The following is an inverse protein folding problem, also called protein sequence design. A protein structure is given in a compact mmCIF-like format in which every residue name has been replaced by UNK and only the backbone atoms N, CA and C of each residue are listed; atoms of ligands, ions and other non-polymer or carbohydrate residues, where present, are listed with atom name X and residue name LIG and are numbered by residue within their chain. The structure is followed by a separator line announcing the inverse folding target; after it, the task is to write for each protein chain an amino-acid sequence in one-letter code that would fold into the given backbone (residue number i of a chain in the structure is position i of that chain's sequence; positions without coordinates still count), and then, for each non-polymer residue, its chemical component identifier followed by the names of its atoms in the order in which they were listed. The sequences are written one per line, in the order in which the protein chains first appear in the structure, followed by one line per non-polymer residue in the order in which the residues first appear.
data_IF_279369148512
#
_entry.id   IF_279369148512
#
_cell.length_a   1.000
_cell.length_b   1.000
_cell.length_c   1.000
_cell.angle_alpha   90.00
_cell.angle_beta   90.00
_cell.angle_gamma   90.00
#
_symmetry.space_group_name_H-M   'P 1'
#
loop_
_entity.id
_entity.type
_entity.pdbx_description
1 polymer ?
#
# COMPACT_ATOMS: atom_id res chain seq x y z
N UNK A 1 -53.53 -13.45 18.64
CA UNK A 1 -52.78 -14.56 18.96
C UNK A 1 -51.50 -14.80 18.04
N UNK A 2 -50.33 -15.17 18.14
CA UNK A 2 -49.41 -15.31 17.63
C UNK A 2 -48.29 -14.42 16.70
N UNK A 3 -47.12 -13.50 17.60
CA UNK A 3 -46.60 -13.43 16.86
C UNK A 3 -45.48 -13.83 15.97
N UNK A 4 -45.23 -13.28 14.73
CA UNK A 4 -44.26 -13.76 13.92
C UNK A 4 -43.00 -12.66 13.97
N UNK A 5 -41.60 -13.20 15.03
CA UNK A 5 -40.66 -12.28 14.88
C UNK A 5 -40.20 -12.59 13.95
N UNK A 6 -39.02 -11.89 13.40
CA UNK A 6 -38.40 -11.67 11.83
C UNK A 6 -37.12 -11.21 12.32
N UNK A 7 -36.19 -12.40 12.33
CA UNK A 7 -34.81 -12.41 12.60
C UNK A 7 -33.79 -11.82 11.41
N UNK A 8 -33.94 -10.37 11.79
CA UNK A 8 -32.95 -9.99 10.53
C UNK A 8 -31.58 -10.37 11.13
N UNK A 9 -31.33 -11.00 10.40
CA UNK A 9 -29.65 -11.76 10.04
C UNK A 9 -28.58 -10.91 9.39
N UNK A 10 -28.17 -9.75 10.38
CA UNK A 10 -27.24 -9.05 10.03
C UNK A 10 -25.73 -9.86 9.79
N UNK A 11 -25.86 -10.27 8.28
CA UNK A 11 -24.18 -10.33 7.86
C UNK A 11 -23.45 -9.22 7.98
N UNK A 12 -22.74 -9.10 8.94
CA UNK A 12 -21.70 -8.42 9.28
C UNK A 12 -20.46 -8.70 8.27
N UNK A 13 -20.08 -8.17 7.20
CA UNK A 13 -19.32 -7.84 6.51
C UNK A 13 -18.37 -7.04 6.88
N UNK A 14 -17.46 -7.93 7.92
CA UNK A 14 -16.05 -7.15 8.57
C UNK A 14 -14.85 -7.79 7.70
N UNK A 15 -14.86 -6.00 6.72
CA UNK A 15 -13.60 -6.26 5.73
C UNK A 15 -13.00 -5.35 6.38
N UNK A 16 -11.78 -6.18 6.61
CA UNK A 16 -10.79 -5.59 7.90
C UNK A 16 -10.05 -5.02 6.47
N UNK A 17 -9.90 -3.46 6.98
CA UNK A 17 -8.67 -2.74 6.57
C UNK A 17 -7.62 -2.85 7.60
N UNK A 18 -6.77 -3.51 6.51
CA UNK A 18 -5.73 -4.15 7.73
C UNK A 18 -4.45 -2.73 7.35
N UNK A 19 -4.69 -1.73 8.84
CA UNK A 19 -3.73 -0.73 8.82
C UNK A 19 -2.68 -1.33 9.33
N UNK A 20 -1.15 -0.98 8.99
CA UNK A 20 -0.03 -1.67 9.81
C UNK A 20 -0.17 -1.62 11.40
N UNK A 21 -1.09 -0.50 11.83
CA UNK A 21 -1.02 -0.46 13.25
C UNK A 21 -1.12 -2.15 13.40
N UNK A 22 -1.89 -3.03 13.28
CA UNK A 22 -2.40 -4.25 13.58
C UNK A 22 -1.37 -5.56 13.01
N UNK A 23 -0.02 -5.22 12.76
CA UNK A 23 1.38 -5.94 12.45
C UNK A 23 1.91 -6.08 13.56
N UNK A 24 2.17 -6.84 14.14
CA UNK A 24 3.23 -7.36 15.22
C UNK A 24 4.14 -8.05 14.41
N UNK A 25 5.51 -6.71 14.82
CA UNK A 25 6.60 -7.13 13.79
C UNK A 25 7.29 -8.88 14.57
N UNK A 26 7.49 -9.00 13.49
CA UNK A 26 8.21 -10.84 13.83
C UNK A 26 9.37 -10.18 13.66
N UNK A 27 10.18 -10.31 15.03
CA UNK A 27 11.43 -10.29 15.34
C UNK A 27 12.36 -11.12 14.08
N UNK A 28 13.10 -10.32 13.08
CA UNK A 28 14.22 -10.46 12.27
C UNK A 28 15.63 -10.91 13.11
N UNK A 29 15.74 -12.49 12.94
CA UNK A 29 17.14 -12.41 13.85
C UNK A 29 18.59 -12.52 12.41
N UNK A 30 19.27 -10.97 13.14
CA UNK A 30 20.49 -11.45 12.29
C UNK A 30 20.66 -10.70 10.86
N UNK A 31 19.38 -9.49 10.68
CA UNK A 31 19.23 -8.89 9.57
C UNK A 31 18.84 -7.49 9.56
N UNK A 32 19.37 -7.14 11.10
CA UNK A 32 19.29 -5.48 11.75
C UNK A 32 19.85 -4.56 11.08
N UNK A 33 20.81 -5.46 9.79
CA UNK A 33 21.26 -4.03 8.65
C UNK A 33 20.54 -4.17 7.75
N UNK A 34 20.50 -5.12 7.15
CA UNK A 34 19.16 -5.42 5.45
C UNK A 34 18.12 -4.16 6.16
N UNK A 35 17.24 -4.30 7.49
CA UNK A 35 16.21 -3.61 7.96
C UNK A 35 16.92 -2.43 7.54
N UNK A 36 17.47 -1.84 8.41
CA UNK A 36 18.58 -0.75 8.13
C UNK A 36 18.36 0.33 6.83
N UNK A 37 19.10 -0.79 6.29
CA UNK A 37 18.89 0.24 4.98
C UNK A 37 17.95 0.00 4.23
N UNK A 38 16.68 -1.05 4.31
CA UNK A 38 15.63 -0.53 3.52
C UNK A 38 14.90 0.34 4.18
N UNK A 39 14.67 0.62 5.62
CA UNK A 39 13.88 1.66 6.30
C UNK A 39 14.64 3.07 5.79
N UNK A 40 15.78 3.85 5.69
CA UNK A 40 16.76 4.59 4.84
C UNK A 40 16.39 4.11 3.33
N UNK A 41 16.23 3.43 2.54
CA UNK A 41 15.65 3.59 1.31
C UNK A 41 14.45 4.21 1.31
N UNK A 42 13.34 3.72 1.90
CA UNK A 42 12.07 3.73 2.26
C UNK A 42 12.25 5.74 2.46
N UNK A 43 12.81 5.96 3.85
CA UNK A 43 12.47 7.30 3.57
C UNK A 43 13.37 8.16 2.88
N UNK A 44 13.84 8.12 2.10
CA UNK A 44 14.99 9.04 1.33
C UNK A 44 14.47 8.91 -0.61
N UNK A 45 13.52 7.80 -0.96
CA UNK A 45 13.26 7.44 -2.22
C UNK A 45 11.42 6.91 -2.62
N UNK A 46 10.91 7.66 -3.41
CA UNK A 46 9.50 7.57 -3.76
C UNK A 46 9.11 5.74 -3.91
N UNK A 47 9.97 5.05 -4.16
CA UNK A 47 10.02 3.82 -4.87
C UNK A 47 11.37 2.57 -4.21
N UNK A 48 11.25 1.98 -3.25
CA UNK A 48 12.08 0.72 -3.15
C UNK A 48 11.41 -0.60 -3.34
N UNK A 49 12.47 -1.43 -3.71
CA UNK A 49 12.26 -3.05 -4.62
C UNK A 49 13.03 -3.57 -3.83
N UNK A 50 12.46 -4.81 -2.78
CA UNK A 50 13.12 -5.74 -2.35
C UNK A 50 12.96 -6.64 -3.15
N UNK A 51 14.45 -7.51 -3.84
CA UNK A 51 14.73 -8.27 -4.25
C UNK A 51 15.24 -9.80 -3.39
N UNK A 52 14.78 -10.79 -4.10
CA UNK A 52 15.91 -11.83 -3.57
C UNK A 52 14.66 -13.54 -3.92
N UNK A 53 15.41 -14.87 -3.52
CA UNK A 53 14.68 -15.97 -4.10
C UNK A 53 13.79 -16.42 -2.78
N UNK A 54 12.86 -16.88 -3.10
CA UNK A 54 11.96 -17.57 -2.24
C UNK A 54 12.61 -18.15 -1.16
N UNK A 55 11.73 -17.65 0.40
CA UNK A 55 11.86 -18.30 1.28
C UNK A 55 12.98 -17.31 1.96
N UNK A 56 13.60 -16.51 1.53
CA UNK A 56 14.52 -15.83 1.90
C UNK A 56 14.39 -14.92 3.33
N UNK A 57 12.71 -14.47 3.56
CA UNK A 57 12.12 -13.73 4.49
C UNK A 57 11.78 -12.50 3.94
N UNK A 58 11.54 -11.99 2.62
CA UNK A 58 11.51 -10.62 1.96
C UNK A 58 9.97 -10.21 2.93
N UNK A 59 8.76 -11.18 3.07
CA UNK A 59 7.62 -10.93 3.53
C UNK A 59 7.40 -10.50 4.76
N UNK A 60 8.97 -11.20 5.28
CA UNK A 60 8.86 -10.69 7.63
C UNK A 60 9.64 -9.50 7.24
N UNK A 61 10.68 -9.21 6.69
CA UNK A 61 11.45 -8.14 6.03
C UNK A 61 10.49 -6.69 5.68
N UNK A 62 9.51 -7.18 5.04
CA UNK A 62 8.81 -5.95 4.44
C UNK A 62 7.60 -5.76 5.38
N UNK A 63 7.09 -6.38 6.74
CA UNK A 63 6.45 -6.06 7.87
C UNK A 63 7.15 -5.75 8.67
N UNK A 64 8.68 -6.33 8.92
CA UNK A 64 8.99 -5.24 10.09
C UNK A 64 9.52 -3.79 9.41
N UNK A 65 9.75 -3.94 7.95
CA UNK A 65 10.01 -2.38 7.42
C UNK A 65 8.97 -1.39 8.00
N UNK A 66 7.65 -1.67 7.87
CA UNK A 66 6.56 -1.13 7.53
C UNK A 66 6.31 -0.67 9.14
N UNK A 67 6.01 -1.83 9.88
CA UNK A 67 5.83 -1.43 11.68
C UNK A 67 7.32 -0.29 11.70
N UNK A 68 8.78 -0.53 11.57
CA UNK A 68 9.64 0.66 11.86
C UNK A 68 9.49 1.79 11.63
N UNK A 69 8.70 2.03 10.41
CA UNK A 69 8.23 3.10 9.12
C UNK A 69 7.21 3.71 9.68
N UNK A 70 6.24 3.49 10.68
CA UNK A 70 4.89 3.60 10.89
C UNK A 70 4.77 5.44 11.31
N UNK A 71 6.22 5.78 12.02
CA UNK A 71 5.95 7.12 12.11
C UNK A 71 6.29 8.03 12.03
N UNK A 72 7.36 7.75 10.41
CA UNK A 72 7.57 8.63 9.29
C UNK A 72 6.48 8.56 8.31
N UNK A 73 5.47 8.18 8.17
CA UNK A 73 3.84 8.21 7.29
C UNK A 73 2.72 8.15 8.46
N UNK A 74 2.58 9.66 8.41
CA UNK A 74 1.60 9.81 9.75
C UNK A 74 0.34 9.74 9.15
N UNK A 75 -0.29 9.22 8.26
CA UNK A 75 -1.93 9.12 7.81
C UNK A 75 -1.74 7.44 7.44
N UNK A 76 -0.89 7.07 6.79
CA UNK A 76 -0.98 5.62 7.21
C UNK A 76 0.13 4.44 6.59
N UNK A 77 -0.15 3.54 6.75
CA UNK A 77 1.09 2.21 6.25
C UNK A 77 0.24 1.25 6.04
N UNK A 78 0.45 1.12 4.99
CA UNK A 78 -0.33 -0.31 4.19
C UNK A 78 0.18 -1.48 3.89
N UNK A 79 -0.12 -2.70 4.28
CA UNK A 79 0.55 -4.02 3.39
C UNK A 79 -0.72 -4.86 2.32
N UNK A 80 -0.13 -4.47 1.20
CA UNK A 80 -1.25 -4.93 0.85
C UNK A 80 -0.57 -6.43 -0.11
N UNK A 81 -1.51 -7.55 -0.04
CA UNK A 81 -1.44 -8.89 -0.02
C UNK A 81 -1.53 -9.46 -1.80
N UNK A 82 -0.53 -9.38 -2.62
CA UNK A 82 -1.03 -9.26 -3.95
C UNK A 82 -1.26 -11.42 -4.53
N UNK A 83 -1.12 -12.02 -3.55
CA UNK A 83 -1.09 -13.49 -3.97
C UNK A 83 -2.27 -14.01 -4.36
N UNK A 84 -3.65 -13.63 -4.44
CA UNK A 84 -4.50 -14.16 -5.23
C UNK A 84 -4.97 -13.74 -6.38
N UNK A 85 -4.06 -12.45 -7.10
CA UNK A 85 -4.74 -11.98 -8.22
C UNK A 85 -3.72 -12.73 -9.54
N UNK A 86 -4.77 -13.22 -10.08
CA UNK A 86 -4.47 -13.68 -11.42
C UNK A 86 -4.00 -13.20 -12.89
N UNK A 87 -4.63 -11.75 -12.43
CA UNK A 87 -4.49 -11.03 -13.40
C UNK A 87 -4.08 -9.22 -13.11
N UNK A 88 -3.50 -8.99 -13.75
CA UNK A 88 -2.59 -7.64 -14.12
C UNK A 88 -3.70 -6.66 -14.31
N UNK A 89 -4.95 -6.59 -14.66
CA UNK A 89 -5.68 -5.47 -14.83
C UNK A 89 -6.89 -5.02 -13.80
N UNK A 90 -6.78 -6.35 -12.41
CA UNK A 90 -7.49 -5.84 -11.41
C UNK A 90 -6.46 -5.58 -10.21
N UNK A 91 -5.13 -5.32 -10.54
CA UNK A 91 -4.22 -4.60 -9.38
C UNK A 91 -4.30 -3.50 -8.78
N UNK A 92 -4.98 -2.09 -9.65
CA UNK A 92 -5.08 -1.19 -8.75
C UNK A 92 -6.44 -1.20 -8.67
N UNK A 93 -7.27 -1.92 -8.35
CA UNK A 93 -8.43 -2.31 -7.64
C UNK A 93 -8.25 -3.02 -6.68
N UNK A 94 -7.29 -3.71 -6.38
CA UNK A 94 -7.21 -4.72 -5.25
C UNK A 94 -6.59 -3.83 -4.55
N UNK A 95 -5.61 -2.85 -4.82
CA UNK A 95 -4.61 -2.26 -3.96
C UNK A 95 -5.80 -0.92 -3.10
N UNK A 96 -6.73 -0.08 -3.96
CA UNK A 96 -7.24 0.72 -3.96
C UNK A 96 -8.58 -0.16 -2.69
N UNK A 97 -9.34 -1.65 -3.01
CA UNK A 97 -9.83 -2.24 -1.87
C UNK A 97 -9.06 -2.48 -0.69
N UNK A 98 -8.04 -2.85 -0.52
CA UNK A 98 -7.13 -3.14 1.27
C UNK A 98 -7.06 -1.71 1.50
N UNK A 99 -6.85 -0.92 0.92
CA UNK A 99 -6.45 0.48 1.64
C UNK A 99 -7.58 1.06 1.63
N UNK A 100 -8.76 0.48 1.73
CA UNK A 100 -10.50 1.16 2.51
C UNK A 100 -10.85 2.17 1.04
N UNK A 101 -9.90 2.64 -0.24
CA UNK A 101 -10.20 3.87 -1.36
C UNK A 101 -11.62 3.19 -1.74
N UNK A 102 -12.94 4.35 -1.97
CA UNK A 102 -13.73 4.22 -2.34
C UNK A 102 -13.71 4.86 -3.91
N UNK A 103 -14.67 4.58 -4.59
CA UNK A 103 -13.89 5.17 -6.45
C UNK A 103 -15.65 5.96 -6.62
N UNK A 104 -15.10 7.24 -6.89
CA UNK A 104 -16.16 8.12 -7.66
C UNK A 104 -16.68 8.12 -9.05
N UNK A 105 -17.56 7.55 -9.69
CA UNK A 105 -17.60 7.78 -11.17
C UNK A 105 -16.82 6.94 -11.68
N UNK A 106 -16.88 7.16 -13.09
CA UNK A 106 -16.17 6.41 -14.19
C UNK A 106 -14.47 6.86 -14.42
N UNK A 107 -14.08 7.11 -13.56
CA UNK A 107 -12.27 7.30 -13.22
C UNK A 107 -12.13 5.72 -13.31
N UNK A 108 -10.65 5.61 -13.44
CA UNK A 108 -10.09 4.61 -13.53
C UNK A 108 -9.52 4.33 -11.74
N UNK A 109 -8.97 3.16 -11.92
CA UNK A 109 -8.23 2.62 -10.34
C UNK A 109 -7.33 3.56 -10.56
N UNK A 110 -6.16 3.33 -11.44
CA UNK A 110 -5.27 4.04 -10.93
C UNK A 110 -5.04 5.54 -11.01
N UNK A 111 -6.31 6.14 -11.35
CA UNK A 111 -6.32 7.48 -11.69
C UNK A 111 -6.44 7.82 -9.99
N UNK A 112 -7.87 7.67 -9.63
CA UNK A 112 -8.13 7.21 -8.25
C UNK A 112 -7.31 7.37 -7.41
N UNK A 113 -6.37 6.14 -7.43
CA UNK A 113 -5.25 6.02 -6.53
C UNK A 113 -4.49 7.06 -6.41
N UNK A 114 -4.09 7.20 -7.56
CA UNK A 114 -2.76 8.29 -7.72
C UNK A 114 -3.38 9.37 -7.01
N UNK A 115 -4.43 10.17 -6.79
CA UNK A 115 -4.76 11.10 -6.64
C UNK A 115 -5.20 11.49 -4.81
N UNK A 116 -5.63 9.91 -4.55
CA UNK A 116 -5.95 9.84 -3.27
C UNK A 116 -4.64 9.63 -2.62
N UNK A 117 -2.95 9.01 -3.32
CA UNK A 117 -1.91 8.73 -2.89
C UNK A 117 -1.14 10.50 -2.71
N UNK A 118 -1.42 11.25 -3.66
CA UNK A 118 -1.38 12.45 -4.24
C UNK A 118 -1.60 13.52 -2.60
N UNK A 119 -2.19 13.32 -1.80
CA UNK A 119 -2.34 14.06 -0.75
C UNK A 119 -2.46 13.36 0.63
N UNK A 120 -1.59 12.69 0.52
CA UNK A 120 -1.26 11.57 1.50
C UNK A 120 0.20 11.36 2.23
N UNK A 121 0.72 11.42 3.29
CA UNK A 121 1.84 10.99 3.42
C UNK A 121 1.81 9.19 4.19
N UNK A 122 1.63 8.30 2.96
CA UNK A 122 1.53 7.02 2.94
C UNK A 122 2.41 6.46 2.70
N UNK A 123 2.86 5.59 3.26
CA UNK A 123 3.59 4.27 3.06
C UNK A 123 2.91 2.71 2.88
N UNK A 124 3.02 2.82 1.12
CA UNK A 124 2.59 1.29 0.63
C UNK A 124 3.22 0.31 0.33
N UNK A 125 3.20 -0.58 0.87
CA UNK A 125 3.92 -2.16 0.66
C UNK A 125 3.27 -2.99 -0.13
N UNK A 126 4.04 -3.56 -1.30
CA UNK A 126 2.98 -4.42 -2.01
C UNK A 126 3.90 -6.28 -1.62
N UNK A 127 3.55 -6.82 -1.49
CA UNK A 127 3.70 -8.33 -0.98
C UNK A 127 3.08 -9.07 -2.01
N UNK A 128 4.34 -10.32 -2.21
CA UNK A 128 3.87 -11.56 -3.29
C UNK A 128 3.80 -11.06 -4.26
N UNK A 129 4.79 -10.37 -5.37
CA UNK A 129 3.88 -10.20 -6.29
C UNK A 129 5.02 -10.94 -7.39
N UNK A 130 5.56 -12.23 -6.72
CA UNK A 130 6.28 -12.98 -8.15
C UNK A 130 5.49 -13.25 -9.28
N UNK A 131 4.31 -13.23 -9.38
CA UNK A 131 3.66 -13.79 -10.34
C UNK A 131 2.68 -13.30 -11.01
N UNK A 132 2.85 -11.21 -10.76
CA UNK A 132 2.58 -10.52 -11.35
C UNK A 132 3.38 -9.09 -11.50
N UNK A 133 4.48 -9.07 -11.37
CA UNK A 133 5.78 -8.18 -11.31
C UNK A 133 5.31 -7.23 -12.48
N UNK A 134 5.21 -8.00 -14.10
CA UNK A 134 4.94 -6.59 -14.91
C UNK A 134 4.41 -5.69 -14.39
N UNK A 135 2.59 -6.55 -13.98
CA UNK A 135 1.88 -5.60 -13.87
C UNK A 135 1.90 -4.53 -12.41
N UNK A 136 2.67 -5.26 -11.68
CA UNK A 136 2.82 -4.38 -10.73
C UNK A 136 4.17 -3.07 -10.82
N UNK A 137 4.70 -3.56 -11.68
CA UNK A 137 5.85 -2.14 -12.57
C UNK A 137 5.04 -1.34 -13.30
N UNK A 138 4.31 -1.75 -14.00
CA UNK A 138 3.04 -0.63 -14.99
C UNK A 138 2.29 0.27 -13.66
N UNK A 139 1.94 -0.52 -12.85
CA UNK A 139 1.38 0.46 -11.60
C UNK A 139 1.98 1.48 -11.22
N UNK A 140 2.81 0.89 -10.71
CA UNK A 140 4.05 1.64 -9.71
C UNK A 140 4.81 2.87 -10.84
N UNK A 141 5.19 2.50 -11.97
CA UNK A 141 5.61 3.11 -12.92
C UNK A 141 4.75 4.76 -13.30
N UNK A 142 3.29 3.88 -12.81
CA UNK A 142 2.22 5.09 -13.63
C UNK A 142 1.64 5.84 -12.37
N UNK A 143 1.85 5.35 -10.74
CA UNK A 143 2.09 5.99 -9.78
C UNK A 143 3.13 7.02 -9.58
N UNK A 144 4.15 6.43 -9.75
CA UNK A 144 5.66 7.46 -9.86
C UNK A 144 5.39 8.66 -10.55
N UNK A 145 5.36 8.50 -12.31
CA UNK A 145 5.34 9.69 -13.12
C UNK A 145 4.35 10.66 -12.60
N UNK A 146 2.88 10.02 -12.59
CA UNK A 146 2.06 11.05 -11.90
C UNK A 146 2.29 12.00 -10.69
N UNK A 147 2.59 11.35 -9.62
CA UNK A 147 3.13 11.36 -8.11
C UNK A 147 4.33 12.61 -8.39
N UNK A 148 5.24 12.71 -9.62
CA UNK A 148 6.14 13.21 -9.55
C UNK A 148 5.76 14.77 -10.41
N UNK A 149 5.07 14.57 -11.17
CA UNK A 149 4.47 15.53 -11.84
C UNK A 149 3.88 16.43 -11.48
N UNK A 150 3.34 16.45 -10.57
CA UNK A 150 2.15 17.59 -9.23
C UNK A 150 3.33 17.71 -8.81
N UNK A 151 4.08 17.39 -8.20
CA UNK A 151 5.28 17.93 -7.33
C UNK A 151 5.96 19.19 -8.32
N UNK A 152 6.38 18.92 -9.25
CA UNK A 152 7.12 19.34 -9.82
C UNK A 152 5.86 20.67 -10.35
N UNK A 153 4.31 20.79 -11.37
CA UNK A 153 3.55 21.52 -11.20
C UNK A 153 2.83 22.20 -10.17
N UNK A 154 3.50 21.87 -9.15
CA UNK A 154 2.82 22.78 -7.63
C UNK A 154 3.51 23.80 -7.48
N UNK A 155 2.74 25.27 -7.76
CA UNK A 155 3.78 26.66 -7.93
C UNK A 155 4.37 26.56 -5.93
N UNK A 156 5.05 26.13 -5.34
CA UNK A 156 5.50 26.43 -4.37
C UNK A 156 6.68 27.38 -4.60
N UNK A 157 5.60 28.63 -4.23
CA UNK A 157 6.44 29.83 -4.42
C UNK A 157 8.01 30.35 -4.41
N UNK A 158 8.28 30.48 -5.52
CA UNK A 158 10.09 31.22 -5.68
C UNK A 158 9.32 32.83 -4.91
N UNK A 159 9.42 32.74 -3.81
CA UNK A 159 9.68 34.25 -3.06
C UNK A 159 10.87 34.43 -3.03
N UNK A 160 11.07 35.46 -4.39
CA UNK A 160 12.94 36.02 -4.12
C UNK A 160 12.59 37.17 -3.24
N UNK A 161 13.91 37.05 -2.57
CA UNK A 161 14.35 37.90 -1.78
C UNK A 161 16.06 37.85 -1.53
#
# INVERSE_FOLDING_TARGET
MTSGGTSDGQVGAQQGSHRATALRPRRLVGRDRELAEVIESVASTPLTTVTGPGGVGKTALAQAVAAASAAQFPDAVFVVWLASLRSAEHIAGEVAAQVGMLRSGGQSYQDALTGWLAERDVLLVLDNCEHVVSAVADLVDGLTARLLSEVYSSPAGIEDH
#
